data_IF_231344654015
#
_entry.id   IF_231344654015
#
_cell.length_a   1.000
_cell.length_b   1.000
_cell.length_c   1.000
_cell.angle_alpha   90.00
_cell.angle_beta   90.00
_cell.angle_gamma   90.00
#
_symmetry.space_group_name_H-M   'P 1'
#
loop_
_entity.id
_entity.type
_entity.pdbx_description
1 polymer ?
#
# COMPACT_ATOMS: atom_id res chain seq x y z
N UNK A 1 -5.66 -6.65 22.03
CA UNK A 1 -5.08 -5.99 23.00
C UNK A 1 -5.93 -4.49 22.53
N UNK A 2 -6.93 -3.90 22.75
CA UNK A 2 -7.96 -3.01 22.49
C UNK A 2 -6.94 -1.68 21.97
N UNK A 3 -5.34 -1.64 22.46
CA UNK A 3 -5.04 -0.52 22.82
C UNK A 3 -3.62 -0.84 21.75
N UNK A 4 -3.29 -1.69 21.03
CA UNK A 4 -2.57 -1.70 20.19
C UNK A 4 -2.76 -1.32 19.08
N UNK A 5 -1.80 -0.11 18.66
CA UNK A 5 -1.56 0.55 17.82
C UNK A 5 -0.86 0.19 16.52
N UNK A 6 -1.60 -0.28 15.46
CA UNK A 6 -1.55 -0.75 14.44
C UNK A 6 0.03 -0.37 13.19
N UNK A 7 0.85 -1.03 13.09
CA UNK A 7 1.64 -1.03 12.34
C UNK A 7 1.78 -1.50 11.27
N UNK A 8 1.80 -0.03 10.01
CA UNK A 8 1.12 -0.66 8.48
C UNK A 8 2.74 0.11 8.00
N UNK A 9 3.05 -0.75 6.69
CA UNK A 9 4.20 -0.96 6.17
C UNK A 9 3.44 -0.31 4.61
N UNK A 10 4.04 0.26 4.22
CA UNK A 10 4.37 1.25 3.21
C UNK A 10 4.92 0.61 1.87
N UNK A 11 4.64 -0.04 0.88
CA UNK A 11 4.96 -0.02 -0.77
C UNK A 11 4.71 0.91 -2.04
N UNK A 12 5.19 1.03 -2.67
CA UNK A 12 5.55 1.61 -3.86
C UNK A 12 4.49 0.71 -5.16
N UNK A 13 3.90 1.15 -5.52
CA UNK A 13 3.26 0.29 -6.43
C UNK A 13 3.27 1.31 -7.97
N UNK A 14 3.58 0.63 -8.68
CA UNK A 14 3.50 0.91 -10.26
C UNK A 14 2.45 -0.14 -10.98
N UNK A 15 1.24 0.88 -11.14
CA UNK A 15 0.00 -0.44 -11.77
C UNK A 15 -0.45 0.75 -12.77
N UNK A 16 0.04 0.85 -13.89
CA UNK A 16 -0.83 1.12 -15.47
C UNK A 16 -0.48 -0.24 -16.30
N UNK A 17 -1.39 -0.93 -16.05
CA UNK A 17 -1.47 -2.07 -17.49
C UNK A 17 -1.92 -1.51 -18.47
N UNK A 18 -0.85 -1.88 -19.36
CA UNK A 18 -1.45 -1.20 -20.59
C UNK A 18 -1.77 0.35 -20.66
N UNK A 19 -1.37 1.68 -20.39
CA UNK A 19 -1.90 2.50 -19.79
C UNK A 19 -0.32 3.25 -19.59
N UNK A 20 -0.02 3.27 -20.66
CA UNK A 20 1.36 4.41 -20.58
C UNK A 20 1.54 6.02 -20.35
N UNK A 21 0.12 6.77 -20.49
CA UNK A 21 -0.08 7.63 -20.55
C UNK A 21 0.16 8.50 -19.14
N UNK A 22 -0.61 8.03 -18.14
CA UNK A 22 -0.52 8.23 -16.64
C UNK A 22 0.31 7.63 -16.24
N UNK A 23 1.45 8.20 -15.11
CA UNK A 23 2.63 7.77 -14.25
C UNK A 23 2.12 8.82 -13.21
N UNK A 24 1.06 7.89 -12.52
CA UNK A 24 0.51 8.04 -11.19
C UNK A 24 1.48 7.47 -10.01
N UNK A 25 1.99 7.85 -9.25
CA UNK A 25 2.74 7.31 -8.08
C UNK A 25 1.27 6.74 -7.13
N UNK A 26 1.46 5.17 -7.12
CA UNK A 26 0.38 4.48 -6.02
C UNK A 26 1.06 4.30 -5.27
N UNK A 27 0.74 4.31 -3.29
CA UNK A 27 1.04 3.49 -2.71
C UNK A 27 -0.23 2.94 -1.91
N UNK A 28 0.64 1.78 -1.20
CA UNK A 28 -0.22 0.72 -0.64
C UNK A 28 0.50 0.32 0.75
N UNK A 29 -0.48 0.76 1.60
CA UNK A 29 -0.26 0.42 2.95
C UNK A 29 -1.33 -0.46 3.32
N UNK A 30 0.17 -1.46 3.94
CA UNK A 30 -0.35 -2.91 4.56
C UNK A 30 -0.68 -3.01 6.25
N UNK A 31 -1.38 -3.76 6.53
CA UNK A 31 -1.43 -4.09 7.93
C UNK A 31 -0.13 -4.60 8.27
N UNK A 32 0.84 -4.61 8.87
CA UNK A 32 2.06 -5.50 9.14
C UNK A 32 2.03 -6.44 9.56
N UNK A 33 1.11 -7.14 10.35
CA UNK A 33 0.34 -8.11 11.04
C UNK A 33 -0.28 -9.21 10.84
N UNK A 34 -1.76 -8.32 10.41
CA UNK A 34 -2.66 -9.13 9.09
C UNK A 34 -2.91 -9.31 7.76
N UNK A 35 -1.75 -8.64 7.15
CA UNK A 35 -1.69 -8.49 5.56
C UNK A 35 -2.80 -7.94 5.33
N UNK A 36 -3.91 -7.50 6.15
CA UNK A 36 -4.88 -6.60 5.14
C UNK A 36 -4.60 -5.48 4.88
#
# INVERSE_FOLDING_TARGET
DPEKIPVLEMDELWSFVFCSDNKVWIWIAVNRETRE
#
